data_IF_720473014686
#
_entry.id   IF_720473014686
#
_cell.length_a   1.000
_cell.length_b   1.000
_cell.length_c   1.000
_cell.angle_alpha   90.00
_cell.angle_beta   90.00
_cell.angle_gamma   90.00
#
_symmetry.space_group_name_H-M   'P 1'
#
loop_
_entity.id
_entity.type
_entity.pdbx_description
1 polymer ?
#
# COMPACT_ATOMS: atom_id res chain seq x y z
N UNK A 1 -9.64 -6.58 -15.33
CA UNK A 1 -8.14 -6.90 -15.26
C UNK A 1 -7.87 -5.99 -13.84
N UNK A 2 -8.40 -4.78 -13.40
CA UNK A 2 -7.46 -4.36 -12.18
C UNK A 2 -8.04 -4.96 -11.05
N UNK A 3 -9.88 -5.60 -11.15
CA UNK A 3 -9.38 -6.49 -10.01
C UNK A 3 -9.09 -7.75 -9.62
N UNK A 4 -8.50 -8.41 -11.20
CA UNK A 4 -8.34 -9.58 -11.11
C UNK A 4 -6.87 -9.79 -10.82
N UNK A 5 -6.11 -9.06 -11.11
CA UNK A 5 -4.67 -8.03 -10.57
C UNK A 5 -4.65 -7.73 -8.42
N UNK A 6 -5.38 -7.48 -8.15
CA UNK A 6 -5.64 -7.08 -6.74
C UNK A 6 -6.04 -8.50 -6.45
N UNK A 7 -6.94 -9.16 -6.81
CA UNK A 7 -7.07 -10.73 -5.89
C UNK A 7 -5.91 -11.37 -6.03
N UNK A 8 -5.09 -11.44 -7.48
CA UNK A 8 -4.35 -12.13 -7.33
C UNK A 8 -2.83 -12.08 -6.12
N UNK A 9 -2.77 -10.89 -6.11
CA UNK A 9 -1.71 -10.34 -4.88
C UNK A 9 -2.70 -11.02 -3.62
N UNK A 10 -3.66 -10.33 -3.37
CA UNK A 10 -3.92 -11.04 -2.06
C UNK A 10 -4.40 -12.93 -2.23
N UNK A 11 -4.28 -13.26 -2.79
CA UNK A 11 -4.14 -14.54 -2.88
C UNK A 11 -3.02 -15.22 -2.56
N UNK A 12 -2.17 -14.81 -3.91
CA UNK A 12 -0.43 -15.60 -3.71
C UNK A 12 0.36 -14.87 -3.32
N UNK A 13 -0.04 -13.33 -2.83
CA UNK A 13 1.25 -12.06 -2.65
C UNK A 13 1.55 -11.35 -3.87
N UNK A 14 1.79 -11.47 -5.21
CA UNK A 14 2.28 -11.46 -6.97
C UNK A 14 1.08 -11.41 -7.59
N UNK A 15 1.71 -10.56 -8.64
CA UNK A 15 1.22 -10.52 -10.12
C UNK A 15 0.18 -11.48 -10.79
N UNK A 16 -0.57 -11.73 -11.28
CA UNK A 16 -0.99 -13.02 -11.69
C UNK A 16 -0.27 -12.94 -12.88
N UNK A 17 -0.52 -14.42 -13.51
CA UNK A 17 0.05 -15.09 -14.62
C UNK A 17 -0.72 -14.60 -15.90
N UNK A 18 0.44 -14.64 -16.91
CA UNK A 18 -0.64 -13.54 -18.34
C UNK A 18 -1.96 -14.32 -18.75
N UNK A 19 -2.01 -15.81 -18.58
CA UNK A 19 -3.25 -16.48 -19.10
C UNK A 19 -4.49 -15.84 -18.36
N UNK A 20 -3.99 -15.23 -16.93
CA UNK A 20 -5.14 -14.82 -16.48
C UNK A 20 -5.75 -13.39 -16.51
N UNK A 21 -4.92 -12.18 -16.89
CA UNK A 21 -4.69 -11.24 -17.27
C UNK A 21 -5.46 -11.38 -18.73
N UNK A 22 -5.21 -11.99 -19.75
CA UNK A 22 -5.98 -12.22 -21.02
C UNK A 22 -7.37 -12.95 -20.86
N UNK A 23 -7.20 -13.36 -20.00
CA UNK A 23 -9.05 -14.18 -19.59
C UNK A 23 -9.55 -12.91 -19.02
N UNK A 24 -8.97 -12.46 -17.94
CA UNK A 24 -9.56 -10.85 -17.34
C UNK A 24 -10.22 -9.62 -18.45
N UNK A 25 -9.13 -9.86 -19.28
CA UNK A 25 -9.05 -8.52 -20.48
C UNK A 25 -10.13 -9.00 -21.33
N UNK A 26 -10.53 -10.07 -22.20
CA UNK A 26 -10.71 -10.58 -23.16
C UNK A 26 -12.80 -9.84 -23.60
N UNK A 27 -13.03 -9.38 -24.58
CA UNK A 27 -12.10 -9.42 -25.41
C UNK A 27 -11.20 -8.47 -26.01
N UNK A 28 -10.77 -8.09 -25.16
CA UNK A 28 -9.67 -6.27 -25.47
C UNK A 28 -8.64 -7.19 -24.88
N UNK A 29 -7.39 -6.42 -25.58
CA UNK A 29 -6.14 -6.60 -25.32
C UNK A 29 -5.56 -6.69 -23.56
N UNK A 30 -4.53 -7.65 -23.24
CA UNK A 30 -4.58 -7.07 -21.92
C UNK A 30 -3.27 -6.43 -21.88
N UNK A 31 -2.37 -6.19 -22.75
CA UNK A 31 -1.53 -5.36 -22.61
C UNK A 31 -2.21 -3.90 -22.90
N UNK A 32 -3.15 -3.79 -23.82
CA UNK A 32 -3.32 -2.26 -23.61
C UNK A 32 -4.44 -2.12 -22.23
N UNK A 33 -5.15 -2.94 -21.73
CA UNK A 33 -5.55 -2.42 -20.42
C UNK A 33 -4.63 -2.56 -19.36
N UNK A 34 -3.62 -2.91 -19.19
CA UNK A 34 -2.31 -2.85 -18.58
C UNK A 34 -2.24 -1.53 -18.39
N UNK A 35 -1.77 -1.09 -19.69
CA UNK A 35 -1.20 0.48 -19.89
C UNK A 35 -2.10 1.53 -19.60
N UNK A 36 -3.59 1.63 -19.97
CA UNK A 36 -4.52 2.14 -19.22
C UNK A 36 -4.77 2.14 -17.98
N UNK A 37 -4.59 1.13 -17.34
CA UNK A 37 -4.33 1.59 -15.84
C UNK A 37 -2.94 1.86 -15.05
N UNK A 38 -1.68 1.80 -15.80
CA UNK A 38 -0.99 2.36 -15.21
C UNK A 38 -0.62 4.17 -15.54
N UNK A 39 -1.30 4.71 -17.16
CA UNK A 39 -1.80 5.88 -17.23
C UNK A 39 -2.67 6.20 -16.04
N UNK A 40 -3.63 5.74 -15.52
CA UNK A 40 -4.38 6.06 -14.14
C UNK A 40 -3.72 6.41 -13.08
N UNK A 41 -2.56 5.46 -13.32
CA UNK A 41 -1.47 5.50 -12.00
C UNK A 41 -2.47 4.49 -10.63
N UNK A 42 -3.01 3.22 -11.30
CA UNK A 42 -3.34 2.16 -10.58
C UNK A 42 -2.67 1.44 -10.76
N UNK A 43 -1.47 1.27 -11.39
CA UNK A 43 -0.48 0.42 -11.34
C UNK A 43 0.61 1.00 -12.20
N UNK A 44 1.62 0.04 -11.85
CA UNK A 44 3.07 0.63 -12.52
C UNK A 44 3.64 -0.45 -12.80
N UNK A 45 3.93 -0.18 -14.27
CA UNK A 45 4.93 -1.45 -14.99
C UNK A 45 6.05 -1.07 -15.29
N UNK A 46 7.09 -2.44 -14.76
CA UNK A 46 8.71 -2.19 -15.41
C UNK A 46 8.65 -1.98 -17.37
N UNK A 47 9.83 -1.98 -17.47
CA UNK A 47 10.29 -1.47 -18.94
C UNK A 47 10.18 -3.01 -19.67
N UNK A 48 9.83 -3.98 -19.48
CA UNK A 48 9.09 -5.33 -19.99
C UNK A 48 7.60 -5.62 -19.79
N UNK A 49 7.25 -4.27 -19.62
CA UNK A 49 5.49 -4.38 -18.89
C UNK A 49 4.75 -5.57 -17.80
N UNK A 50 5.62 -5.61 -17.32
CA UNK A 50 5.57 -6.45 -15.76
C UNK A 50 5.08 -5.82 -14.76
N UNK A 51 3.76 -6.11 -13.81
CA UNK A 51 3.61 -5.20 -12.65
C UNK A 51 4.30 -5.48 -11.61
N UNK A 52 4.81 -4.20 -11.24
CA UNK A 52 5.88 -3.86 -10.58
C UNK A 52 5.08 -3.37 -9.00
N UNK A 53 3.80 -2.78 -9.49
CA UNK A 53 2.75 -2.05 -8.19
C UNK A 53 1.59 -2.20 -8.54
N UNK A 54 0.80 -3.14 -7.68
CA UNK A 54 -0.70 -2.86 -7.89
C UNK A 54 -1.41 -1.86 -6.74
N UNK A 55 -1.41 -0.89 -6.63
CA UNK A 55 -2.29 -0.38 -4.93
C UNK A 55 -3.29 -1.03 -4.24
N UNK A 56 -3.07 -0.99 -3.84
CA UNK A 56 -2.34 -1.28 -2.71
C UNK A 56 -0.84 -1.94 -2.23
N UNK A 57 -0.70 -2.94 -3.43
CA UNK A 57 0.50 -4.05 -3.39
C UNK A 57 1.63 -3.68 -4.19
N UNK A 58 2.69 -4.22 -3.56
CA UNK A 58 4.12 -4.05 -4.82
C UNK A 58 4.35 -5.53 -4.91
N UNK A 59 4.92 -5.67 -6.24
CA UNK A 59 5.42 -7.22 -5.99
C UNK A 59 7.05 -7.31 -6.16
N UNK A 60 7.24 -5.63 -5.43
CA UNK A 60 9.08 -6.06 -5.20
C UNK A 60 9.63 -5.73 -3.43
N UNK A 61 10.05 -5.98 -2.37
CA UNK A 61 9.75 -6.09 -1.21
C UNK A 61 9.98 -4.85 -0.78
N UNK A 62 9.11 -4.57 0.59
CA UNK A 62 8.59 -3.19 0.63
C UNK A 62 9.06 -3.64 2.64
N UNK A 63 9.09 -2.14 3.10
CA UNK A 63 9.55 -1.97 4.72
C UNK A 63 7.71 -2.74 5.43
N UNK A 64 7.18 -2.87 4.49
CA UNK A 64 5.52 -3.31 4.84
C UNK A 64 4.86 -4.34 4.53
N UNK A 65 5.39 -5.77 5.00
CA UNK A 65 4.61 -6.46 4.79
C UNK A 65 3.12 -6.90 5.43
N UNK A 66 2.42 -7.64 4.59
CA UNK A 66 0.94 -7.47 5.36
C UNK A 66 0.65 -9.26 5.03
N UNK A 67 0.01 -9.82 5.95
CA UNK A 67 -0.23 -11.03 6.28
C UNK A 67 -1.86 -11.09 6.45
N UNK A 68 -2.11 -11.63 4.86
CA UNK A 68 -3.81 -11.61 4.80
C UNK A 68 -4.21 -12.91 5.50
N UNK A 69 -5.61 -13.06 6.35
CA UNK A 69 -5.85 -14.36 6.49
C UNK A 69 -6.81 -15.19 5.83
N UNK A 70 -6.51 -16.42 5.86
CA UNK A 70 -7.10 -17.26 4.47
C UNK A 70 -6.51 -16.58 3.31
N UNK A 71 -5.09 -15.84 2.78
CA UNK A 71 -4.60 -15.31 1.49
C UNK A 71 -3.69 -15.36 1.77
N UNK A 72 -2.27 -14.71 1.03
CA UNK A 72 -1.09 -14.48 1.04
C UNK A 72 -0.14 -13.86 1.96
N UNK A 73 0.92 -13.57 1.81
CA UNK A 73 1.74 -12.74 2.38
C UNK A 73 2.28 -11.88 1.00
N UNK A 74 1.64 -10.50 1.42
CA UNK A 74 2.20 -9.40 0.48
C UNK A 74 2.77 -8.02 0.61
N UNK A 75 3.02 -7.65 0.50
CA UNK A 75 4.09 -6.28 0.44
C UNK A 75 3.31 -5.54 0.00
N UNK A 76 3.18 -4.17 0.84
CA UNK A 76 2.23 -2.90 0.48
C UNK A 76 3.26 -1.99 -0.12
N UNK A 77 2.87 -1.03 -0.55
CA UNK A 77 4.17 0.21 -0.88
C UNK A 77 3.71 1.15 0.04
N UNK A 78 3.05 1.82 1.19
CA UNK A 78 3.32 1.98 2.15
C UNK A 78 2.30 2.02 3.10
N UNK A 79 2.55 2.64 4.21
CA UNK A 79 1.92 2.47 5.58
C UNK A 79 0.19 2.43 5.39
N UNK A 80 -0.47 3.52 4.76
CA UNK A 80 -1.50 3.90 4.09
C UNK A 80 -2.48 2.57 3.49
N UNK A 81 -1.50 1.88 2.58
CA UNK A 81 -1.83 0.92 1.72
C UNK A 81 -1.58 -0.30 2.69
N UNK A 82 -0.88 -0.61 3.04
CA UNK A 82 -1.23 -1.39 4.40
C UNK A 82 -1.98 -1.87 4.69
N UNK A 83 -2.53 -0.57 5.69
CA UNK A 83 -3.54 -0.26 6.42
C UNK A 83 -5.19 -0.49 5.17
N UNK A 84 -5.11 -0.25 4.06
CA UNK A 84 -6.05 -0.56 3.42
C UNK A 84 -6.43 -1.39 2.71
N UNK A 85 -5.29 -2.82 2.63
CA UNK A 85 -5.64 -3.73 2.43
C UNK A 85 -6.64 -4.66 3.48
N UNK A 86 -6.47 -4.75 4.43
CA UNK A 86 -7.96 -5.43 5.09
C UNK A 86 -9.06 -5.42 4.69
N UNK A 87 -9.80 -3.74 4.63
CA UNK A 87 -11.12 -3.43 4.35
C UNK A 87 -11.36 -4.10 3.27
N UNK A 88 -10.15 -3.79 2.02
CA UNK A 88 -10.61 -4.08 0.43
C UNK A 88 -10.73 -5.41 0.39
N UNK A 89 -10.26 -6.29 1.12
CA UNK A 89 -10.45 -7.99 1.03
C UNK A 89 -11.61 -8.41 2.25
N UNK A 90 -11.75 -7.32 2.70
CA UNK A 90 -13.13 -7.95 3.78
C UNK A 90 -12.64 -9.10 4.71
N UNK A 91 -10.91 -8.78 5.15
CA UNK A 91 -10.71 -10.06 5.94
C UNK A 91 -9.40 -9.25 7.08
N UNK A 92 -9.32 -10.00 7.94
CA UNK A 92 -8.54 -9.70 8.86
C UNK A 92 -6.91 -9.71 8.20
N UNK A 93 -5.55 -8.81 8.61
CA UNK A 93 -4.75 -9.30 8.14
C UNK A 93 -3.42 -8.52 9.62
N UNK A 94 -2.51 -8.94 9.13
CA UNK A 94 -1.65 -8.27 10.33
C UNK A 94 -0.54 -7.86 9.50
N UNK A 95 0.06 -6.73 9.48
CA UNK A 95 1.12 -5.90 8.84
C UNK A 95 1.77 -5.52 9.88
N UNK A 96 3.31 -6.38 9.51
CA UNK A 96 4.54 -6.20 9.76
C UNK A 96 5.77 -5.14 8.87
N UNK A 97 6.16 -4.11 9.93
CA UNK A 97 6.88 -2.79 9.14
C UNK A 97 7.72 -2.61 10.38
N UNK A 98 8.62 -1.92 10.21
CA UNK A 98 9.13 -0.88 11.08
C UNK A 98 9.68 0.61 10.90
N UNK A 99 10.09 1.17 12.23
CA UNK A 99 10.06 3.04 11.86
C UNK A 99 11.20 2.88 11.22
N UNK A 100 11.00 3.96 10.47
CA UNK A 100 12.85 4.29 9.56
C UNK A 100 13.30 4.73 9.91
N UNK A 101 13.22 5.74 11.47
CA UNK A 101 14.51 6.45 12.03
C UNK A 101 15.09 5.52 12.89
N UNK A 102 14.19 4.34 13.94
CA UNK A 102 15.21 3.89 14.67
C UNK A 102 15.33 2.09 14.02
N UNK A 103 14.71 2.12 13.37
CA UNK A 103 14.34 0.62 12.84
C UNK A 103 13.49 -0.56 14.05
N UNK A 104 13.21 0.18 15.06
CA UNK A 104 11.39 -0.47 15.89
C UNK A 104 10.55 -0.93 15.15
N UNK A 105 10.41 -2.59 15.58
CA UNK A 105 9.51 -3.14 14.99
C UNK A 105 7.69 -3.05 15.37
N UNK A 106 7.31 -2.49 14.27
CA UNK A 106 5.71 -2.51 14.51
C UNK A 106 4.81 -3.27 13.73
N UNK A 107 4.05 -3.66 14.69
CA UNK A 107 3.35 -4.86 13.80
C UNK A 107 1.48 -4.07 14.20
N UNK A 108 0.60 -4.05 13.20
CA UNK A 108 -0.79 -3.52 13.10
C UNK A 108 -1.28 -4.65 13.13
N UNK A 109 -2.53 -5.07 13.64
CA UNK A 109 -3.44 -5.91 13.12
C UNK A 109 -4.48 -5.42 12.74
N UNK A 110 -5.45 -5.52 11.77
CA UNK A 110 -6.75 -4.96 11.17
C UNK A 110 -7.78 -6.03 11.41
N UNK A 111 -8.80 -5.86 11.81
CA UNK A 111 -9.80 -7.14 11.91
C UNK A 111 -11.13 -6.35 11.98
N UNK A 112 -12.23 -6.13 10.89
CA UNK A 112 -12.99 -5.43 10.82
C UNK A 112 -12.65 -3.81 11.55
N UNK A 113 -13.52 -3.83 11.96
CA UNK A 113 -13.16 -2.58 12.59
C UNK A 113 -12.58 -2.25 13.69
N UNK A 114 -11.73 -2.67 13.95
CA UNK A 114 -10.75 -3.39 15.13
C UNK A 114 -9.59 -3.39 15.04
N UNK A 115 -8.45 -2.61 15.58
CA UNK A 115 -7.14 -2.69 15.01
C UNK A 115 -6.74 -2.71 16.53
N UNK A 116 -5.20 -3.38 16.39
CA UNK A 116 -4.30 -3.43 17.42
C UNK A 116 -2.93 -2.86 16.84
N UNK A 117 -2.54 -1.92 17.85
CA UNK A 117 -0.98 -1.73 17.46
C UNK A 117 -0.01 -1.50 18.62
N UNK A 118 1.30 -2.86 17.64
CA UNK A 118 2.49 -2.77 18.84
C UNK A 118 3.55 -1.78 18.41
N UNK A 119 4.27 -0.99 18.72
CA UNK A 119 3.70 -0.28 20.12
C UNK A 119 2.50 0.45 19.88
N UNK A 120 1.87 1.04 21.03
CA UNK A 120 0.35 1.20 21.08
C UNK A 120 0.63 2.61 20.97
N UNK A 121 1.85 3.27 21.05
CA UNK A 121 2.26 4.80 20.51
C UNK A 121 2.18 4.75 19.18
N UNK A 122 2.48 3.64 18.25
CA UNK A 122 2.82 4.24 16.99
C UNK A 122 1.75 4.76 16.09
N UNK A 123 2.01 5.67 15.10
CA UNK A 123 1.39 6.82 14.29
C UNK A 123 1.80 6.29 12.94
N UNK A 124 1.09 7.06 11.85
CA UNK A 124 1.73 7.31 10.49
C UNK A 124 1.78 8.49 10.13
N UNK A 125 2.93 9.16 9.78
CA UNK A 125 3.39 9.87 8.78
C UNK A 125 2.76 9.68 7.30
N UNK A 126 1.91 11.17 7.14
CA UNK A 126 0.92 10.87 5.24
C UNK A 126 2.01 12.04 5.39
N UNK A 127 3.06 11.60 4.23
CA UNK A 127 3.73 12.52 3.84
C UNK A 127 3.79 12.64 1.89
N UNK A 128 4.93 13.58 1.44
CA UNK A 128 4.34 13.78 0.12
C UNK A 128 5.58 14.64 -0.22
N UNK A 129 6.43 14.36 -1.53
CA UNK A 129 7.31 15.70 -1.63
C UNK A 129 6.64 16.83 -2.20
N UNK A 130 7.26 17.95 -2.64
CA UNK A 130 6.92 19.24 -2.53
C UNK A 130 6.90 19.59 -4.09
N UNK A 131 7.10 18.40 -4.90
CA UNK A 131 7.20 18.48 -6.65
C UNK A 131 5.92 19.02 -7.30
N UNK A 132 6.11 20.11 -7.73
CA UNK A 132 5.04 20.54 -9.03
C UNK A 132 4.94 19.64 -9.97
N UNK A 133 5.71 18.31 -10.14
CA UNK A 133 5.95 17.59 -11.44
C UNK A 133 4.50 16.85 -10.72
N UNK A 134 3.41 16.07 -11.98
CA UNK A 134 2.71 15.06 -11.38
C UNK A 134 3.73 13.41 -12.32
N UNK A 135 3.76 12.83 -11.36
CA UNK A 135 4.22 11.51 -11.62
C UNK A 135 3.80 10.49 -10.44
N UNK A 136 3.68 8.90 -10.25
CA UNK A 136 2.98 8.00 -10.16
C UNK A 136 3.44 8.09 -8.73
N UNK A 137 2.25 7.77 -7.97
CA UNK A 137 2.37 7.77 -6.28
C UNK A 137 3.10 7.33 -5.43
N UNK A 138 3.86 5.99 -6.11
CA UNK A 138 4.86 5.40 -6.08
C UNK A 138 6.27 6.35 -5.39
N UNK A 139 6.23 7.35 -6.34
CA UNK A 139 7.68 8.36 -6.28
C UNK A 139 7.15 9.74 -5.42
N UNK A 140 5.77 9.92 -5.25
CA UNK A 140 5.28 11.31 -4.79
C UNK A 140 5.42 11.30 -3.59
N UNK A 141 4.59 10.11 -2.77
CA UNK A 141 4.16 9.99 -2.02
C UNK A 141 4.37 8.51 -0.83
N UNK A 142 4.34 7.52 -1.38
CA UNK A 142 4.46 6.58 -1.46
C UNK A 142 5.76 5.68 -0.32
N UNK A 143 6.71 6.40 -1.00
CA UNK A 143 7.84 6.24 0.01
C UNK A 143 8.12 7.07 1.31
N UNK A 144 7.22 8.12 1.81
CA UNK A 144 7.02 8.71 2.81
C UNK A 144 6.51 8.64 3.69
N UNK A 145 5.15 7.60 3.46
CA UNK A 145 4.40 7.93 4.55
C UNK A 145 4.18 6.02 4.80
N UNK A 146 4.85 6.54 6.22
CA UNK A 146 5.61 5.34 6.82
C UNK A 146 5.07 5.29 7.96
N UNK A 147 5.13 4.31 8.86
CA UNK A 147 5.01 3.64 10.26
C UNK A 147 6.17 4.55 11.42
N UNK A 148 5.21 5.19 12.10
CA UNK A 148 6.82 5.45 13.63
C UNK A 148 6.11 5.22 14.74
N UNK A 149 6.88 4.48 15.50
CA UNK A 149 6.93 3.86 16.75
C UNK A 149 6.73 5.07 17.70
N UNK A 150 6.82 5.93 17.65
CA UNK A 150 5.57 7.27 18.23
C UNK A 150 5.44 8.73 17.77
N UNK A 151 4.65 9.43 18.20
CA UNK A 151 4.61 10.86 17.91
C UNK A 151 6.08 11.33 17.27
N UNK A 152 6.52 11.56 18.58
CA UNK A 152 8.14 12.10 18.42
C UNK A 152 9.28 11.71 17.39
N UNK A 153 8.82 10.23 17.20
CA UNK A 153 9.77 10.02 16.08
C UNK A 153 9.56 10.51 15.05
N UNK A 154 8.09 10.41 14.21
CA UNK A 154 7.80 11.27 13.07
C UNK A 154 8.07 12.46 13.13
N UNK A 155 7.81 13.24 13.88
CA UNK A 155 7.92 14.70 14.00
C UNK A 155 9.58 15.31 14.27
N UNK A 156 10.48 14.07 14.98
CA UNK A 156 11.89 14.21 14.42
C UNK A 156 12.19 14.39 13.25
N UNK A 157 11.68 12.98 12.79
CA UNK A 157 12.00 12.84 11.10
C UNK A 157 11.53 13.68 10.01
N UNK A 158 10.45 14.08 9.97
CA UNK A 158 9.83 15.01 9.46
C UNK A 158 10.53 16.74 9.41
N UNK A 159 11.34 16.75 10.98
CA UNK A 159 12.17 17.74 11.08
C UNK A 159 13.20 18.17 9.92
N UNK A 160 13.72 16.16 10.34
CA UNK A 160 15.14 16.36 9.32
C UNK A 160 14.90 16.16 7.51
N UNK A 161 13.73 16.35 7.84
CA UNK A 161 13.29 16.03 5.97
C UNK A 161 12.19 17.69 5.36
N UNK A 162 12.84 18.60 5.55
CA UNK A 162 11.82 19.99 5.44
C UNK A 162 11.21 19.76 4.16
N UNK A 163 11.93 18.80 3.28
CA UNK A 163 11.31 18.50 1.42
C UNK A 163 10.24 18.03 1.14
N UNK A 164 9.49 16.95 2.37
CA UNK A 164 8.60 15.83 2.46
C UNK A 164 7.46 16.94 3.35
N UNK A 165 6.23 17.16 2.67
CA UNK A 165 5.28 18.20 3.49
C UNK A 165 4.09 16.85 3.44
N UNK A 166 3.63 17.07 4.84
CA UNK A 166 2.85 15.96 5.46
C UNK A 166 2.62 16.25 6.77
N UNK A 167 1.64 15.41 7.48
CA UNK A 167 1.30 14.94 9.00
C UNK A 167 1.33 14.10 9.53
N UNK A 168 0.84 14.13 11.06
CA UNK A 168 1.04 12.66 11.67
C UNK A 168 -0.37 12.84 11.77
N UNK A 169 -0.84 11.09 11.43
CA UNK A 169 -2.27 10.62 11.56
C UNK A 169 -2.57 9.84 12.50
N UNK A 170 -3.15 9.87 13.68
CA UNK A 170 -3.49 8.51 14.67
C UNK A 170 -3.76 7.54 13.98
N UNK A 171 -3.91 6.24 14.65
CA UNK A 171 -4.34 5.46 14.58
C UNK A 171 -5.58 4.98 13.49
N UNK A 172 -6.84 5.46 14.29
CA UNK A 172 -8.45 5.86 13.90
C UNK A 172 -8.09 6.23 12.25
N UNK A 173 -7.50 7.36 12.02
CA UNK A 173 -7.86 8.65 11.00
C UNK A 173 -6.73 7.55 10.03
N UNK A 174 -5.47 7.10 10.16
CA UNK A 174 -4.99 6.42 9.07
C UNK A 174 -5.75 5.22 8.79
N UNK A 175 -6.55 4.41 9.34
CA UNK A 175 -6.94 3.67 8.82
C UNK A 175 -8.22 4.08 8.79
N UNK A 176 -8.93 4.94 8.97
CA UNK A 176 -10.37 5.33 7.74
C UNK A 176 -9.52 5.63 6.48
N UNK A 177 -8.45 6.58 6.49
CA UNK A 177 -7.67 6.51 4.46
C UNK A 177 -7.70 5.63 4.56
N UNK A 178 -6.92 4.74 4.64
CA UNK A 178 -6.85 3.44 3.47
C UNK A 178 -7.67 2.65 3.42
N UNK A 179 -8.88 2.61 4.30
CA UNK A 179 -10.20 1.80 3.72
C UNK A 179 -11.02 2.99 2.78
N UNK A 180 -11.05 4.29 2.93
CA UNK A 180 -11.59 5.54 1.93
C UNK A 180 -10.97 5.06 0.75
N UNK A 181 -9.64 4.91 0.53
CA UNK A 181 -9.24 4.79 -0.65
C UNK A 181 -9.11 3.75 -0.95
N UNK A 182 -9.05 2.17 -0.21
CA UNK A 182 -9.36 1.15 -0.65
C UNK A 182 -10.06 -0.28 -0.86
N UNK A 183 -11.11 0.18 0.60
CA UNK A 183 -12.37 -0.38 0.80
C UNK A 183 -13.20 -0.63 -0.16
N UNK A 184 -13.60 -0.30 -1.42
CA UNK A 184 -14.32 -0.83 -2.31
C UNK A 184 -13.74 -1.19 -3.46
N UNK A 185 -12.39 -1.99 -3.66
CA UNK A 185 -11.93 -1.71 -4.49
C UNK A 185 -12.82 -3.33 -5.55
N UNK A 186 -12.41 -4.23 -4.24
CA UNK A 186 -12.83 -5.78 -4.61
C UNK A 186 -14.37 -5.60 -4.31
N UNK A 187 -15.04 -5.18 -3.93
CA UNK A 187 -16.00 -4.90 -4.09
C UNK A 187 -17.66 -4.99 -5.01
#
# INVERSE_FOLDING_TARGET
VHQAVLRSFAQTGGPPETSLLEDAAAPFDAAQALAELAQGDFLCLDDAGRITVAYPFSALPTAHRVQIAGGASAYAMCAIDALGIAPMVDSKAVIQSADPSTGQPITVTVDGSNSEWHPRTAVVFDGRTGSEHPGPSAEICCGYMNFFATRAAAAAWAHAHPAITGGILSQDRAIQVGKQIFGQLLR
#
